data_IF_122890416545
#
_entry.id   IF_122890416545
#
_cell.length_a   1.000
_cell.length_b   1.000
_cell.length_c   1.000
_cell.angle_alpha   90.00
_cell.angle_beta   90.00
_cell.angle_gamma   90.00
#
_symmetry.space_group_name_H-M   'P 1'
#
loop_
_entity.id
_entity.type
_entity.pdbx_description
1 polymer ?
#
# COMPACT_ATOMS: atom_id res chain seq x y z
N UNK A 1 -12.05 31.82 34.00
CA UNK A 1 -11.24 31.42 33.12
C UNK A 1 -10.97 30.16 33.65
N UNK A 2 -12.01 29.08 34.03
CA UNK A 2 -11.50 27.86 35.27
C UNK A 2 -12.93 26.69 34.67
N UNK A 3 -12.51 26.36 33.01
CA UNK A 3 -13.74 25.01 32.90
C UNK A 3 -12.96 24.25 31.92
N UNK A 4 -11.90 24.41 31.80
CA UNK A 4 -11.15 23.08 30.94
C UNK A 4 -10.66 22.39 31.96
N UNK A 5 -10.50 22.24 33.20
CA UNK A 5 -9.69 21.28 34.03
C UNK A 5 -10.38 20.40 34.60
N UNK A 6 -11.52 19.91 33.82
CA UNK A 6 -12.65 18.84 34.33
C UNK A 6 -12.33 17.85 33.59
N UNK A 7 -12.25 18.00 32.08
CA UNK A 7 -12.37 16.75 31.25
C UNK A 7 -10.91 15.87 31.71
N UNK A 8 -11.11 14.27 31.86
CA UNK A 8 -9.64 13.54 32.33
C UNK A 8 -9.78 12.99 30.60
N UNK A 9 -8.30 12.60 31.37
CA UNK A 9 -7.55 12.45 29.73
C UNK A 9 -8.19 11.28 28.85
N UNK A 10 -8.66 10.38 29.68
CA UNK A 10 -9.54 9.25 29.11
C UNK A 10 -10.73 9.48 28.62
N UNK A 11 -11.44 10.68 28.62
CA UNK A 11 -12.39 11.25 28.19
C UNK A 11 -12.15 12.13 26.44
N UNK A 12 -11.00 12.80 26.71
CA UNK A 12 -10.28 13.42 25.71
C UNK A 12 -9.62 12.29 24.18
N UNK A 13 -9.05 11.27 25.01
CA UNK A 13 -8.45 10.60 23.74
C UNK A 13 -9.94 9.80 23.45
N UNK A 14 -10.51 9.07 23.95
CA UNK A 14 -12.24 8.27 23.50
C UNK A 14 -12.36 9.03 22.41
N UNK A 15 -12.80 11.00 22.68
CA UNK A 15 -13.72 10.77 21.76
C UNK A 15 -13.02 11.22 20.23
N UNK A 16 -11.73 11.25 20.45
CA UNK A 16 -10.76 11.56 19.26
C UNK A 16 -10.78 9.82 18.61
N UNK A 17 -10.24 8.58 19.43
CA UNK A 17 -10.82 7.51 18.80
C UNK A 17 -12.00 6.90 18.46
N UNK A 18 -13.27 7.14 19.52
CA UNK A 18 -14.32 7.09 18.57
C UNK A 18 -14.86 7.86 17.10
N UNK A 19 -14.17 9.07 17.01
CA UNK A 19 -13.81 9.72 15.92
C UNK A 19 -13.09 9.39 14.69
N UNK A 20 -12.16 8.38 14.76
CA UNK A 20 -11.36 7.34 13.94
C UNK A 20 -12.10 6.71 13.51
N UNK A 21 -13.28 5.99 14.50
CA UNK A 21 -13.59 4.41 13.70
C UNK A 21 -14.47 4.44 13.20
N UNK A 22 -15.44 5.80 13.66
CA UNK A 22 -16.88 6.70 12.84
C UNK A 22 -16.08 7.46 11.21
N UNK A 23 -14.94 7.40 10.75
CA UNK A 23 -14.61 7.53 9.84
C UNK A 23 -14.15 6.46 8.88
N UNK A 24 -13.58 5.55 9.70
CA UNK A 24 -13.45 4.00 9.44
C UNK A 24 -14.57 3.58 8.84
N UNK A 25 -15.33 3.76 9.48
CA UNK A 25 -17.01 2.85 9.28
C UNK A 25 -17.75 3.82 8.24
N UNK A 26 -17.28 4.79 7.42
CA UNK A 26 -17.74 6.15 6.56
C UNK A 26 -19.14 6.50 6.94
N UNK A 27 -19.12 6.67 8.71
CA UNK A 27 -20.26 7.05 9.09
C UNK A 27 -20.34 8.80 9.28
N UNK A 28 -19.36 9.24 9.09
CA UNK A 28 -19.47 10.70 9.23
C UNK A 28 -19.13 11.82 7.56
N UNK A 29 -19.71 12.71 7.47
CA UNK A 29 -18.74 13.89 6.82
C UNK A 29 -18.05 14.21 7.16
N UNK A 30 -16.78 14.76 6.54
CA UNK A 30 -16.02 14.99 6.96
C UNK A 30 -15.75 16.88 7.38
N UNK A 31 -16.58 16.58 8.83
CA UNK A 31 -16.78 18.38 8.86
C UNK A 31 -14.82 18.82 9.84
N UNK A 32 -14.52 19.51 8.94
CA UNK A 32 -13.45 20.62 9.39
C UNK A 32 -13.54 21.02 10.52
N UNK A 33 -14.48 21.49 11.62
CA UNK A 33 -14.66 21.85 12.86
C UNK A 33 -14.58 21.07 13.67
N UNK A 34 -15.24 19.50 13.66
CA UNK A 34 -14.94 18.34 14.12
C UNK A 34 -13.44 18.05 14.57
N UNK A 35 -12.56 17.92 13.44
CA UNK A 35 -11.11 17.45 13.27
C UNK A 35 -10.77 18.88 14.26
N UNK A 36 -11.07 20.00 14.52
CA UNK A 36 -10.25 20.94 14.82
C UNK A 36 -10.37 21.01 16.53
N UNK A 37 -11.57 20.29 17.02
CA UNK A 37 -11.93 20.23 18.36
C UNK A 37 -11.14 18.94 18.98
N UNK A 38 -11.32 18.17 17.93
CA UNK A 38 -10.13 16.89 18.07
C UNK A 38 -8.82 17.09 18.35
N UNK A 39 -8.29 17.47 17.58
CA UNK A 39 -7.04 18.13 17.68
C UNK A 39 -6.65 19.05 19.01
N UNK A 40 -7.68 19.66 19.32
CA UNK A 40 -7.27 20.73 20.72
C UNK A 40 -7.65 19.68 21.80
N UNK A 41 -8.43 19.21 21.98
CA UNK A 41 -8.21 18.00 22.60
C UNK A 41 -7.60 17.10 22.99
N UNK A 42 -7.02 16.67 21.79
CA UNK A 42 -5.35 15.67 22.10
C UNK A 42 -4.45 16.33 22.36
N UNK A 43 -4.42 17.54 22.34
CA UNK A 43 -3.42 18.38 22.73
C UNK A 43 -3.74 18.66 24.57
N UNK A 44 -4.47 19.03 24.86
CA UNK A 44 -4.91 19.28 25.63
C UNK A 44 -4.71 17.72 26.48
N UNK A 45 -4.85 16.81 26.03
CA UNK A 45 -4.48 15.54 26.89
C UNK A 45 -3.13 15.62 26.14
N UNK A 46 -2.20 15.48 25.37
CA UNK A 46 -0.49 16.00 25.68
C UNK A 46 -0.10 16.40 26.52
N UNK A 47 -0.27 17.74 26.86
CA UNK A 47 -0.23 18.64 28.05
C UNK A 47 -0.11 17.87 29.32
N UNK A 48 -1.15 17.56 29.64
CA UNK A 48 -1.59 16.20 30.82
C UNK A 48 -0.85 15.03 30.90
N UNK A 49 -0.56 14.69 29.94
CA UNK A 49 0.37 13.23 29.66
C UNK A 49 2.11 13.93 30.52
N UNK A 50 2.17 15.12 29.55
CA UNK A 50 3.62 15.51 30.16
C UNK A 50 3.52 16.03 31.41
N UNK A 51 2.56 16.82 32.09
CA UNK A 51 2.48 16.72 33.53
C UNK A 51 2.39 15.84 34.17
N UNK A 52 2.00 14.63 34.06
CA UNK A 52 1.87 13.46 34.79
C UNK A 52 3.27 12.59 34.42
N UNK A 53 3.77 12.95 33.90
CA UNK A 53 5.25 12.09 33.53
C UNK A 53 4.86 10.82 33.38
N UNK A 54 3.92 10.41 32.75
CA UNK A 54 2.99 9.20 32.64
C UNK A 54 4.33 8.17 31.65
N UNK A 55 5.08 9.09 31.15
CA UNK A 55 5.82 8.00 29.65
C UNK A 55 7.30 8.76 30.15
N UNK A 56 8.67 7.53 30.41
CA UNK A 56 9.77 7.84 30.42
C UNK A 56 10.66 7.44 29.57
N UNK A 57 12.19 7.87 29.10
CA UNK A 57 12.50 7.53 28.28
C UNK A 57 13.38 6.20 28.69
N UNK A 58 13.82 6.14 30.05
CA UNK A 58 13.95 4.97 30.61
C UNK A 58 13.03 3.65 30.84
N UNK A 59 12.06 3.81 30.36
CA UNK A 59 10.87 2.51 30.68
C UNK A 59 11.14 1.88 29.89
N UNK A 60 11.26 0.01 30.48
CA UNK A 60 10.11 -0.67 29.36
C UNK A 60 8.90 -0.97 29.24
N UNK A 61 8.28 -1.09 28.35
CA UNK A 61 7.48 -1.45 27.88
C UNK A 61 6.47 -2.35 28.88
N UNK A 62 7.10 -3.24 29.29
CA UNK A 62 6.09 -4.43 30.77
C UNK A 62 6.30 -3.04 32.04
N UNK A 63 6.76 -2.19 31.77
CA UNK A 63 6.78 -1.43 32.87
C UNK A 63 5.41 -0.42 33.14
N UNK A 64 4.53 -0.02 32.25
CA UNK A 64 3.31 0.82 31.85
C UNK A 64 2.22 -0.12 31.98
N UNK A 65 1.03 0.62 32.63
CA UNK A 65 0.21 -0.27 33.09
C UNK A 65 -0.49 -0.49 32.00
N UNK A 66 -1.22 -1.10 32.43
CA UNK A 66 -1.81 -1.88 30.62
C UNK A 66 -2.88 -0.55 30.09
N UNK A 67 -3.56 -0.01 31.06
CA UNK A 67 -4.48 1.16 30.72
C UNK A 67 -3.44 1.82 30.26
N UNK A 68 -2.27 2.58 30.08
CA UNK A 68 -1.84 3.90 29.90
C UNK A 68 -1.26 3.81 28.39
N UNK A 69 -0.69 2.08 28.12
CA UNK A 69 -0.55 1.73 27.02
C UNK A 69 -1.33 2.40 25.76
N UNK A 70 -3.05 2.48 26.23
CA UNK A 70 -3.69 2.94 24.96
C UNK A 70 -3.27 4.76 24.90
N UNK A 71 -2.41 5.11 25.57
CA UNK A 71 -1.93 6.43 25.15
C UNK A 71 -1.05 6.97 23.94
N UNK A 72 -0.05 5.62 24.02
CA UNK A 72 0.77 5.56 22.74
C UNK A 72 0.67 6.42 21.71
N UNK A 73 -0.51 6.09 21.33
CA UNK A 73 -1.11 5.98 20.04
C UNK A 73 -1.43 7.38 20.16
N UNK A 74 -1.62 8.19 21.13
CA UNK A 74 -1.81 9.62 21.26
C UNK A 74 -1.53 10.41 20.02
N UNK A 75 0.17 10.54 20.13
CA UNK A 75 1.05 10.87 18.58
C UNK A 75 0.54 10.64 17.44
N UNK A 76 0.14 9.35 17.08
CA UNK A 76 -0.10 8.93 15.80
C UNK A 76 -1.33 9.55 15.73
N UNK A 77 -2.36 9.59 16.11
CA UNK A 77 -4.06 10.03 16.27
C UNK A 77 -3.96 11.65 15.79
N UNK A 78 -2.87 12.37 16.71
CA UNK A 78 -3.07 13.84 16.17
C UNK A 78 -2.32 13.80 14.53
N UNK A 79 -1.31 12.92 14.35
CA UNK A 79 -0.92 13.15 12.57
C UNK A 79 -1.60 12.99 11.85
N UNK A 80 -2.26 11.79 12.43
CA UNK A 80 -3.37 10.93 11.33
C UNK A 80 -4.78 12.17 11.37
N UNK A 81 -5.20 12.65 12.10
CA UNK A 81 -5.91 14.40 12.17
C UNK A 81 -6.00 15.32 10.77
N UNK A 82 -3.77 15.83 11.53
CA UNK A 82 -4.16 16.68 10.55
C UNK A 82 -3.83 16.07 9.06
N UNK A 83 -3.67 14.97 9.22
CA UNK A 83 -3.44 13.95 7.30
C UNK A 83 -4.49 14.01 6.54
N UNK A 84 -5.97 13.71 7.19
CA UNK A 84 -7.15 13.86 6.75
C UNK A 84 -8.24 15.45 6.92
N UNK A 85 -7.15 16.46 7.57
CA UNK A 85 -7.82 17.54 7.46
C UNK A 85 -7.45 18.39 6.24
N UNK A 86 -8.54 18.57 5.61
CA UNK A 86 -9.01 19.16 3.81
C UNK A 86 -8.31 20.93 4.22
N UNK A 87 -7.72 21.46 3.90
CA UNK A 87 -7.23 22.79 4.16
C UNK A 87 -7.11 23.52 2.51
N UNK A 88 -6.58 25.19 2.88
CA UNK A 88 -6.51 25.78 1.58
C UNK A 88 -4.91 25.21 1.21
N UNK A 89 -4.73 25.45 0.11
CA UNK A 89 -2.76 25.04 -0.38
C UNK A 89 -1.66 25.53 0.70
N UNK A 90 -1.83 26.51 0.90
CA UNK A 90 -0.59 26.68 1.87
C UNK A 90 -0.83 26.55 3.11
N UNK A 91 -2.18 26.54 3.89
CA UNK A 91 -1.95 25.95 5.17
C UNK A 91 -1.78 24.15 5.37
N UNK A 92 -2.04 23.58 3.75
CA UNK A 92 -1.60 22.24 3.59
C UNK A 92 0.04 22.02 3.87
N UNK A 93 0.42 22.54 3.36
CA UNK A 93 1.98 22.89 3.63
C UNK A 93 2.58 22.41 5.17
N UNK A 94 1.51 23.17 6.07
CA UNK A 94 2.17 23.71 7.09
C UNK A 94 1.10 22.43 8.09
N UNK A 95 0.54 22.21 7.62
CA UNK A 95 -0.26 21.10 8.40
C UNK A 95 -0.21 19.42 8.15
N UNK A 96 0.61 19.51 6.92
CA UNK A 96 1.66 18.31 6.38
C UNK A 96 2.98 18.44 7.38
N UNK A 97 3.30 18.99 7.35
CA UNK A 97 4.43 19.35 8.38
C UNK A 97 4.80 19.07 9.90
N UNK A 98 3.39 19.77 10.23
CA UNK A 98 3.02 19.17 11.64
C UNK A 98 2.43 17.56 11.98
N UNK A 99 1.58 17.05 10.93
CA UNK A 99 1.31 15.68 10.97
C UNK A 99 2.66 15.06 11.38
N UNK A 100 3.39 14.68 9.84
CA UNK A 100 4.74 14.38 9.97
C UNK A 100 5.93 14.19 11.35
N UNK A 101 5.84 15.78 11.65
CA UNK A 101 6.47 15.97 13.54
C UNK A 101 5.53 15.25 14.50
N UNK A 102 4.27 14.99 14.30
CA UNK A 102 3.39 14.06 15.14
C UNK A 102 4.30 12.95 15.35
N UNK A 103 3.94 11.64 13.72
CA UNK A 103 4.36 10.58 13.41
C UNK A 103 5.81 10.26 13.78
N UNK A 104 6.83 11.25 13.88
CA UNK A 104 7.70 11.16 14.59
C UNK A 104 8.01 11.19 15.85
N UNK A 105 6.74 11.95 16.45
CA UNK A 105 7.51 12.06 17.99
C UNK A 105 6.85 10.66 18.45
N UNK A 106 5.89 9.74 18.02
CA UNK A 106 5.40 8.82 17.64
C UNK A 106 6.48 7.51 17.78
N UNK A 107 6.91 7.59 16.90
CA UNK A 107 7.87 6.60 16.51
C UNK A 107 9.14 6.91 17.57
N UNK A 108 9.90 7.82 17.94
CA UNK A 108 10.65 8.01 19.07
C UNK A 108 10.67 7.17 20.40
N UNK A 109 9.29 7.81 20.79
CA UNK A 109 8.33 7.52 21.58
C UNK A 109 8.61 5.45 22.09
N UNK A 110 8.11 5.16 20.41
CA UNK A 110 8.32 3.76 20.76
C UNK A 110 9.48 3.11 20.78
N UNK A 111 10.70 3.89 19.99
CA UNK A 111 12.22 3.41 20.02
C UNK A 111 12.49 3.47 21.20
N UNK A 112 12.12 4.40 22.15
CA UNK A 112 12.87 4.84 23.49
C UNK A 112 12.49 3.38 24.31
N UNK A 113 10.58 2.60 24.00
CA UNK A 113 10.26 1.88 24.89
C UNK A 113 11.18 0.25 24.24
N UNK A 114 12.06 0.11 22.78
CA UNK A 114 12.14 -1.05 22.26
C UNK A 114 11.34 -1.66 21.32
N UNK A 115 10.18 -0.84 20.62
CA UNK A 115 9.17 -1.22 20.17
C UNK A 115 9.87 -1.51 18.84
N UNK A 116 10.88 -0.24 18.20
CA UNK A 116 11.22 -0.03 16.69
C UNK A 116 13.12 -0.15 17.18
N UNK A 117 13.45 -0.07 15.79
CA UNK A 117 15.02 -0.17 15.77
C UNK A 117 15.68 1.43 14.64
N UNK A 118 14.53 1.66 13.90
CA UNK A 118 14.81 2.63 12.97
C UNK A 118 14.05 3.16 12.72
N UNK A 119 14.45 4.45 12.82
CA UNK A 119 12.97 5.39 12.43
C UNK A 119 13.55 6.19 11.12
N UNK A 120 12.01 5.97 10.76
CA UNK A 120 12.17 6.64 8.91
C UNK A 120 12.84 7.34 8.70
N UNK A 121 13.35 8.59 9.42
CA UNK A 121 13.75 9.74 9.28
C UNK A 121 15.50 9.83 8.40
N UNK A 122 16.31 8.76 8.84
CA UNK A 122 17.56 8.84 8.99
C UNK A 122 18.03 8.34 7.68
N UNK A 123 16.96 7.50 6.55
CA UNK A 123 17.20 7.31 5.31
C UNK A 123 17.18 8.51 4.63
N UNK A 124 18.49 8.90 4.01
CA UNK A 124 18.88 9.84 2.65
C UNK A 124 17.64 10.72 2.04
N UNK A 125 17.54 12.13 2.06
CA UNK A 125 17.23 13.07 1.40
C UNK A 125 18.04 13.32 -0.16
N UNK A 126 19.37 12.61 0.11
CA UNK A 126 20.30 12.50 -0.83
C UNK A 126 19.81 11.67 -2.47
N UNK A 127 18.57 10.86 -2.36
CA UNK A 127 18.54 9.98 -3.43
C UNK A 127 17.58 10.26 -4.32
N UNK A 128 17.79 11.49 -5.09
CA UNK A 128 16.99 11.45 -6.17
C UNK A 128 17.31 10.46 -7.30
N UNK A 129 16.24 9.32 -7.13
CA UNK A 129 15.94 8.45 -8.08
C UNK A 129 14.44 7.97 -8.30
N UNK A 130 14.07 9.26 -9.12
CA UNK A 130 12.87 8.73 -9.64
C UNK A 130 12.92 7.53 -10.54
N UNK A 131 12.53 6.49 -9.87
CA UNK A 131 11.02 5.56 -10.29
C UNK A 131 12.08 3.91 -10.58
N UNK A 132 12.76 3.35 -10.29
CA UNK A 132 12.96 1.75 -10.55
C UNK A 132 12.47 1.23 -9.41
N UNK A 133 11.35 0.85 -9.18
CA UNK A 133 10.84 0.39 -7.92
C UNK A 133 11.32 -1.34 -8.36
N UNK A 134 12.00 -1.81 -8.11
CA UNK A 134 13.20 -3.18 -7.88
C UNK A 134 12.11 -3.81 -7.49
N UNK A 135 12.35 -5.07 -8.27
CA UNK A 135 11.71 -6.10 -7.37
C UNK A 135 11.36 -6.78 -6.12
N UNK A 136 12.80 -6.21 -5.29
CA UNK A 136 12.80 -6.33 -4.10
C UNK A 136 12.08 -5.30 -3.52
N UNK A 137 12.35 -4.29 -3.71
CA UNK A 137 11.14 -2.62 -3.17
C UNK A 137 9.64 -3.59 -3.23
N UNK A 138 9.00 -3.98 -4.35
CA UNK A 138 7.75 -4.43 -4.42
C UNK A 138 7.78 -5.81 -3.22
N UNK A 139 8.75 -6.67 -3.40
CA UNK A 139 8.23 -7.94 -2.15
C UNK A 139 8.70 -7.26 -1.00
N UNK A 140 9.37 -6.60 -0.29
CA UNK A 140 9.22 -5.55 0.88
C UNK A 140 8.05 -4.76 1.40
N UNK A 141 7.41 -4.48 -0.01
CA UNK A 141 6.00 -3.73 0.45
C UNK A 141 4.85 -4.99 0.51
N UNK A 142 4.84 -5.76 -0.32
CA UNK A 142 4.18 -7.38 -0.21
C UNK A 142 4.27 -7.81 1.35
N UNK A 143 5.44 -8.15 1.67
CA UNK A 143 5.82 -8.20 3.77
C UNK A 143 5.36 -7.43 4.33
N UNK A 144 5.11 -6.03 4.32
CA UNK A 144 4.78 -5.19 5.07
C UNK A 144 3.29 -5.07 5.52
N UNK A 145 2.68 -5.18 4.08
CA UNK A 145 1.15 -4.89 4.09
C UNK A 145 0.64 -6.53 4.16
N UNK A 146 1.40 -7.85 4.44
CA UNK A 146 1.06 -8.94 4.72
C UNK A 146 1.20 -8.87 6.32
N UNK A 147 2.24 -8.53 6.70
CA UNK A 147 2.27 -8.04 8.47
C UNK A 147 1.31 -7.05 8.77
N UNK A 148 0.95 -6.01 7.95
CA UNK A 148 -0.13 -5.24 9.11
C UNK A 148 -1.75 -5.61 9.04
N UNK A 149 -1.92 -6.76 7.63
CA UNK A 149 -2.99 -7.23 8.18
C UNK A 149 -3.28 -8.20 8.94
N UNK A 150 -1.75 -9.46 9.03
CA UNK A 150 -1.98 -10.22 9.97
C UNK A 150 -1.78 -9.66 11.66
N UNK A 151 -1.91 -8.23 11.78
CA UNK A 151 -1.63 -7.68 12.83
C UNK A 151 -3.21 -6.84 12.91
N UNK A 152 -3.74 -6.65 12.24
CA UNK A 152 -5.21 -6.28 11.96
C UNK A 152 -6.23 -7.57 12.08
N UNK A 153 -6.20 -8.48 11.76
CA UNK A 153 -6.53 -9.49 11.96
C UNK A 153 -6.54 -10.08 13.48
N UNK A 154 -5.59 -9.97 14.19
CA UNK A 154 -5.20 -10.24 15.22
C UNK A 154 -6.07 -9.38 16.04
N UNK A 155 -5.63 -8.11 16.07
CA UNK A 155 -6.70 -6.97 16.79
C UNK A 155 -8.32 -7.13 16.95
N UNK A 156 -8.80 -7.83 15.51
CA UNK A 156 -9.81 -8.02 15.74
C UNK A 156 -10.34 -9.34 16.22
N UNK A 157 -9.77 -10.33 16.35
CA UNK A 157 -10.05 -11.60 16.98
C UNK A 157 -9.77 -11.37 18.37
N UNK A 158 -8.89 -10.14 19.00
CA UNK A 158 -8.37 -9.69 20.54
C UNK A 158 -9.88 -8.79 20.93
N UNK A 159 -10.62 -8.34 20.05
CA UNK A 159 -11.74 -7.26 19.99
C UNK A 159 -12.96 -8.12 20.49
N UNK A 160 -13.04 -8.89 19.77
CA UNK A 160 -14.41 -9.94 19.86
C UNK A 160 -13.99 -10.89 20.61
N UNK A 161 -13.10 -11.15 21.24
CA UNK A 161 -12.73 -12.07 22.83
C UNK A 161 -12.81 -11.02 23.94
N UNK A 162 -12.64 -9.10 23.77
CA UNK A 162 -12.74 -8.34 24.31
C UNK A 162 -14.03 -7.75 24.57
N UNK A 163 -15.18 -8.40 24.17
CA UNK A 163 -16.57 -7.62 23.77
C UNK A 163 -17.38 -7.18 25.26
N UNK A 164 -17.12 -7.33 26.44
CA UNK A 164 -16.96 -6.76 27.64
C UNK A 164 -15.61 -6.26 28.50
N UNK A 165 -15.58 -4.88 27.81
CA UNK A 165 -14.28 -4.39 28.22
C UNK A 165 -14.28 -3.86 29.54
N UNK A 166 -14.95 -4.11 30.75
CA UNK A 166 -15.29 -3.89 31.78
C UNK A 166 -15.12 -5.29 32.71
N UNK A 167 -15.03 -6.48 32.05
CA UNK A 167 -14.69 -8.02 32.35
C UNK A 167 -13.83 -8.80 31.79
N UNK A 168 -13.03 -7.92 30.97
CA UNK A 168 -11.81 -8.68 30.45
C UNK A 168 -10.47 -8.99 31.53
N UNK A 169 -9.96 -9.99 30.94
CA UNK A 169 -8.59 -9.99 31.94
C UNK A 169 -7.48 -9.19 31.31
N UNK A 170 -7.01 -8.60 32.13
CA UNK A 170 -5.58 -7.10 31.84
C UNK A 170 -4.67 -8.00 31.00
N UNK A 171 -4.49 -9.16 30.75
CA UNK A 171 -3.56 -9.61 29.86
C UNK A 171 -3.77 -9.48 28.24
N UNK A 172 -5.26 -9.85 28.10
CA UNK A 172 -5.91 -9.25 27.09
C UNK A 172 -5.99 -7.90 26.21
N UNK A 173 -6.44 -7.53 27.78
CA UNK A 173 -6.10 -5.64 27.61
C UNK A 173 -4.67 -5.00 27.06
N UNK A 174 -3.43 -5.75 27.65
CA UNK A 174 -2.01 -5.75 27.48
C UNK A 174 -2.03 -5.75 25.64
N UNK A 175 -2.18 -7.47 25.68
CA UNK A 175 -2.00 -7.53 24.18
C UNK A 175 -2.87 -6.70 22.94
N UNK A 176 -3.91 -6.57 23.59
CA UNK A 176 -4.82 -5.55 22.06
C UNK A 176 -3.89 -4.62 22.23
N UNK A 177 -3.56 -3.29 23.20
CA UNK A 177 -2.84 -2.40 23.12
C UNK A 177 -1.16 -2.53 22.36
N UNK A 178 -0.93 -3.24 22.66
CA UNK A 178 0.62 -3.76 22.26
C UNK A 178 0.30 -4.10 20.57
N UNK A 179 -0.51 -4.85 20.34
CA UNK A 179 -0.79 -5.01 18.97
C UNK A 179 -1.31 -3.68 18.30
N UNK A 180 -2.23 -2.90 18.78
CA UNK A 180 -2.57 -1.51 17.86
C UNK A 180 -1.04 -0.82 18.07
N UNK A 181 -0.29 -0.60 19.23
CA UNK A 181 0.58 0.00 18.80
C UNK A 181 1.75 -0.46 18.04
N UNK A 182 1.85 -1.93 17.54
CA UNK A 182 3.00 -2.40 16.36
C UNK A 182 1.72 -2.10 15.11
N UNK A 183 0.97 -1.96 15.16
CA UNK A 183 0.03 -1.58 13.96
C UNK A 183 -0.22 -0.17 13.58
N UNK A 184 -0.16 0.54 14.41
CA UNK A 184 -0.26 2.16 14.49
C UNK A 184 1.45 2.63 13.80
N UNK A 185 2.48 2.18 14.11
CA UNK A 185 4.20 1.98 13.87
C UNK A 185 4.34 1.52 12.23
N UNK A 186 3.51 0.57 11.88
CA UNK A 186 3.29 0.10 10.45
C UNK A 186 2.51 1.46 9.56
N UNK A 187 1.37 2.05 10.39
CA UNK A 187 0.78 2.85 9.32
C UNK A 187 1.45 3.94 9.59
N UNK A 188 2.25 4.57 10.59
CA UNK A 188 2.94 5.91 10.35
C UNK A 188 4.01 5.92 9.51
N UNK A 189 4.97 4.83 9.34
CA UNK A 189 5.72 4.61 8.45
C UNK A 189 5.16 5.06 7.05
N UNK A 190 4.44 4.44 6.84
CA UNK A 190 3.66 4.27 5.34
C UNK A 190 3.00 6.24 5.28
N UNK A 191 2.45 6.51 6.47
CA UNK A 191 2.37 7.96 5.75
C UNK A 191 3.03 8.82 5.63
N UNK A 192 4.58 9.08 6.77
CA UNK A 192 5.47 9.56 6.47
C UNK A 192 5.91 9.41 5.17
N UNK A 193 5.77 8.60 3.97
CA UNK A 193 6.34 8.43 3.16
C UNK A 193 5.46 8.90 2.03
N UNK A 194 3.92 8.67 2.28
CA UNK A 194 3.10 9.42 1.66
C UNK A 194 2.83 10.95 2.21
N UNK A 195 3.20 11.36 3.05
CA UNK A 195 3.06 12.74 3.08
C UNK A 195 4.57 13.84 2.61
N UNK A 196 5.48 13.04 2.61
CA UNK A 196 6.83 13.32 2.05
C UNK A 196 6.57 13.59 0.98
N UNK A 197 5.77 12.60 -0.10
CA UNK A 197 5.51 12.67 -1.62
C UNK A 197 4.78 13.58 -2.11
N UNK A 198 3.44 13.81 -1.10
CA UNK A 198 2.57 14.93 -1.32
C UNK A 198 3.86 16.44 -1.33
N UNK A 199 4.51 16.68 -0.30
CA UNK A 199 5.20 17.64 0.04
C UNK A 199 6.06 17.96 -1.22
N UNK A 200 6.74 16.99 -1.74
CA UNK A 200 6.90 17.08 -3.12
C UNK A 200 6.73 17.58 -4.01
N UNK A 201 5.31 16.47 -4.61
CA UNK A 201 4.16 17.62 -5.41
C UNK A 201 3.70 18.79 -5.42
N UNK A 202 3.53 19.46 -3.88
CA UNK A 202 3.37 20.64 -3.68
C UNK A 202 4.11 21.45 -4.10
N UNK A 203 5.30 21.43 -3.61
CA UNK A 203 6.86 22.58 -4.17
C UNK A 203 6.77 22.43 -5.23
N UNK A 204 6.65 21.01 -6.22
CA UNK A 204 7.19 21.25 -7.61
C UNK A 204 5.79 21.97 -8.03
N UNK A 205 4.92 22.16 -8.22
CA UNK A 205 3.48 22.71 -8.68
C UNK A 205 3.57 24.49 -7.54
N UNK A 206 5.07 24.79 -6.64
CA UNK A 206 5.22 26.04 -6.82
C UNK A 206 6.45 26.79 -6.98
N UNK A 207 6.99 26.21 -8.27
CA UNK A 207 7.95 26.50 -8.78
C UNK A 207 7.30 26.47 -10.35
N UNK A 208 7.23 27.69 -10.88
CA UNK A 208 6.69 28.00 -12.06
C UNK A 208 7.48 26.95 -12.74
N UNK A 209 7.47 26.52 -14.16
CA UNK A 209 7.95 25.75 -14.85
C UNK A 209 8.60 26.44 -15.65
N UNK A 210 10.04 26.34 -15.49
CA UNK A 210 11.05 27.57 -16.05
C UNK A 210 10.53 27.72 -17.42
N UNK A 211 9.94 28.96 -17.48
CA UNK A 211 9.52 29.79 -19.34
C UNK A 211 11.50 30.10 -19.70
N UNK A 212 11.89 28.73 -19.83
CA UNK A 212 12.60 29.02 -21.66
C UNK A 212 11.35 29.65 -22.19
N UNK A 213 11.60 30.78 -22.03
CA UNK A 213 11.47 31.32 -23.51
C UNK A 213 13.02 31.01 -24.67
N UNK A 214 12.56 29.89 -25.80
CA UNK A 214 12.98 29.40 -26.55
C UNK A 214 13.01 28.29 -26.60
N UNK A 215 11.90 27.17 -26.15
CA UNK A 215 10.98 26.12 -27.18
C UNK A 215 10.57 27.02 -28.03
N UNK A 216 11.40 26.78 -29.22
CA UNK A 216 11.28 27.27 -30.64
C UNK A 216 9.91 25.86 -30.36
N UNK A 217 8.61 26.02 -30.40
CA UNK A 217 7.40 25.30 -30.85
C UNK A 217 8.03 24.67 -32.25
N UNK A 218 8.61 23.26 -32.64
CA UNK A 218 8.32 23.08 -33.81
C UNK A 218 6.91 22.14 -33.49
N UNK A 219 6.32 23.06 -34.36
CA UNK A 219 4.51 22.67 -34.34
C UNK A 219 5.15 21.18 -34.95
N UNK A 220 4.63 20.21 -34.76
CA UNK A 220 4.83 18.79 -34.69
C UNK A 220 3.41 19.07 -35.72
N UNK A 221 3.32 19.19 -36.95
CA UNK A 221 2.35 18.72 -38.31
C UNK A 221 1.59 17.50 -37.59
N UNK A 222 2.38 16.52 -37.02
CA UNK A 222 1.59 15.47 -36.77
C UNK A 222 1.22 15.19 -35.29
N UNK A 223 -0.05 15.98 -35.57
CA UNK A 223 -1.31 15.24 -34.24
C UNK A 223 -1.95 13.90 -35.42
N UNK A 224 -1.90 12.59 -34.77
CA UNK A 224 -2.37 11.55 -35.05
C UNK A 224 -3.74 11.47 -34.41
N UNK A 225 -4.65 11.24 -35.38
CA UNK A 225 -5.94 11.54 -35.17
C UNK A 225 -6.35 10.87 -33.73
N UNK A 226 -6.81 11.35 -32.57
CA UNK A 226 -7.48 10.23 -31.50
C UNK A 226 -8.49 10.16 -31.64
N UNK A 227 -9.11 9.56 -32.75
CA UNK A 227 -10.69 9.50 -33.13
C UNK A 227 -10.54 7.95 -33.06
N UNK A 228 -11.05 7.40 -31.44
CA UNK A 228 -11.10 6.42 -31.15
C UNK A 228 -11.33 5.86 -29.44
N UNK A 229 -12.16 5.52 -28.80
CA UNK A 229 -12.05 4.84 -27.78
C UNK A 229 -10.46 4.15 -26.80
N UNK A 230 -10.16 4.23 -26.33
CA UNK A 230 -8.53 4.91 -25.77
C UNK A 230 -9.10 3.35 -25.54
N UNK A 231 -8.01 2.14 -25.70
CA UNK A 231 -8.21 0.88 -25.12
C UNK A 231 -7.48 0.74 -24.00
N UNK A 232 -7.83 0.28 -23.21
CA UNK A 232 -6.73 -0.33 -21.74
C UNK A 232 -5.61 -1.55 -22.10
N UNK A 233 -4.78 -1.75 -22.58
CA UNK A 233 -3.90 -2.78 -22.95
C UNK A 233 -3.41 -3.63 -21.91
N UNK A 234 -3.96 -4.61 -21.27
CA UNK A 234 -3.43 -5.59 -20.02
C UNK A 234 -1.89 -5.98 -20.36
N UNK A 235 -1.20 -6.31 -19.67
CA UNK A 235 -0.39 -6.53 -19.79
C UNK A 235 0.25 -8.03 -20.51
N UNK A 236 -0.59 -8.82 -20.38
CA UNK A 236 -1.30 -10.04 -21.20
C UNK A 236 -0.99 -9.31 -22.85
N UNK A 237 -2.47 -8.88 -23.34
CA UNK A 237 -2.55 -8.24 -24.51
C UNK A 237 -1.07 -7.49 -25.41
N UNK A 238 -0.28 -7.08 -24.40
CA UNK A 238 0.89 -6.62 -24.87
C UNK A 238 2.23 -7.74 -25.29
N UNK A 239 2.38 -8.91 -24.00
CA UNK A 239 2.77 -9.68 -24.64
C UNK A 239 1.87 -10.88 -25.94
N UNK A 240 1.02 -10.79 -25.46
CA UNK A 240 0.26 -11.16 -26.87
C UNK A 240 1.09 -10.55 -28.38
N UNK A 241 1.07 -9.23 -28.17
CA UNK A 241 1.55 -8.24 -29.27
C UNK A 241 2.68 -8.63 -30.03
N UNK A 242 3.74 -8.33 -28.60
CA UNK A 242 4.97 -8.77 -28.71
C UNK A 242 5.41 -10.50 -29.79
N UNK A 243 4.31 -11.46 -28.94
CA UNK A 243 4.78 -12.86 -29.34
C UNK A 243 4.10 -13.05 -30.57
N UNK A 244 2.71 -11.93 -31.00
CA UNK A 244 2.32 -12.24 -32.83
C UNK A 244 3.10 -10.39 -33.34
N UNK A 245 4.39 -10.32 -32.91
CA UNK A 245 4.81 -9.93 -34.17
C UNK A 245 4.54 -8.13 -34.35
N UNK A 246 5.40 -7.49 -32.74
CA UNK A 246 5.40 -5.97 -32.82
C UNK A 246 6.54 -5.77 -33.64
N UNK A 247 7.64 -6.11 -34.61
CA UNK A 247 8.59 -5.29 -35.50
C UNK A 247 9.54 -6.29 -36.24
N UNK A 248 8.37 -6.49 -38.18
CA UNK A 248 9.43 -7.16 -38.59
C UNK A 248 8.63 -8.53 -39.16
N UNK A 249 6.98 -8.46 -39.66
CA UNK A 249 6.36 -9.30 -40.59
C UNK A 249 7.02 -9.45 -41.94
N UNK A 250 7.93 -10.02 -42.07
CA UNK A 250 8.10 -9.79 -43.83
C UNK A 250 6.67 -10.23 -44.80
N UNK A 251 6.80 -8.83 -45.44
CA UNK A 251 5.23 -8.71 -46.47
C UNK A 251 4.80 -10.15 -47.23
N UNK A 252 3.93 -11.23 -46.62
CA UNK A 252 3.35 -11.77 -47.48
C UNK A 252 4.15 -13.32 -47.45
N UNK A 253 3.63 -14.38 -47.13
CA UNK A 253 4.47 -15.98 -47.72
C UNK A 253 4.60 -15.45 -49.06
N UNK A 254 5.84 -15.13 -49.35
CA UNK A 254 6.22 -14.89 -51.13
C UNK A 254 6.85 -16.17 -51.44
N UNK A 255 6.85 -17.10 -51.01
CA UNK A 255 7.15 -18.51 -50.87
C UNK A 255 5.94 -19.58 -51.07
N UNK A 256 5.83 -20.37 -52.36
CA UNK A 256 5.27 -21.35 -52.38
C UNK A 256 4.84 -22.57 -51.32
N UNK A 257 3.85 -23.05 -51.31
CA UNK A 257 4.36 -24.99 -50.41
C UNK A 257 5.26 -25.80 -50.57
N UNK A 258 5.39 -25.63 -52.04
CA UNK A 258 6.33 -26.27 -52.75
C UNK A 258 7.69 -26.26 -52.75
N UNK A 259 8.49 -24.44 -53.41
CA UNK A 259 9.58 -24.30 -52.57
C UNK A 259 9.97 -24.23 -51.15
N UNK A 260 9.12 -24.27 -49.78
CA UNK A 260 9.23 -24.52 -48.79
C UNK A 260 9.75 -26.07 -48.38
N UNK A 261 9.51 -26.85 -49.02
CA UNK A 261 9.71 -28.25 -49.24
C UNK A 261 11.02 -28.84 -49.84
N UNK A 262 11.30 -27.76 -51.21
CA UNK A 262 12.37 -27.81 -51.57
C UNK A 262 13.64 -27.81 -50.71
N UNK A 263 13.41 -26.41 -50.10
CA UNK A 263 14.47 -25.95 -49.47
C UNK A 263 14.93 -26.61 -48.25
N UNK A 264 13.88 -27.35 -47.91
CA UNK A 264 14.03 -28.05 -46.26
C UNK A 264 14.85 -29.38 -47.24
N UNK A 265 14.58 -29.76 -48.03
CA UNK A 265 15.27 -31.17 -48.72
C UNK A 265 16.93 -30.91 -48.87
N UNK A 266 17.04 -29.47 -49.40
CA UNK A 266 18.71 -28.79 -49.52
C UNK A 266 18.75 -28.44 -47.99
N UNK A 267 18.55 -28.38 -47.63
CA UNK A 267 19.04 -27.97 -45.91
C UNK A 267 20.03 -29.29 -45.53
N UNK A 268 18.67 -30.36 -45.31
CA UNK A 268 18.75 -31.29 -44.17
C UNK A 268 19.49 -32.25 -44.75
N UNK A 269 20.20 -32.26 -46.03
CA UNK A 269 21.68 -32.88 -46.49
C UNK A 269 22.76 -32.56 -46.10
N UNK A 270 22.76 -31.30 -45.65
CA UNK A 270 24.60 -30.87 -44.73
C UNK A 270 24.07 -30.59 -42.98
N UNK A 271 24.99 -31.57 -42.12
CA UNK A 271 25.09 -32.02 -40.90
C UNK A 271 24.61 -32.95 -40.38
N UNK A 272 25.04 -33.60 -39.70
CA UNK A 272 24.33 -34.87 -38.61
C UNK A 272 23.83 -33.76 -37.58
N UNK A 273 23.19 -34.25 -36.62
CA UNK A 273 22.47 -33.32 -35.56
C UNK A 273 22.90 -34.71 -34.33
N UNK A 274 23.90 -33.89 -33.44
CA UNK A 274 23.97 -34.55 -32.10
C UNK A 274 23.23 -33.49 -31.04
N UNK A 275 22.53 -34.46 -30.77
CA UNK A 275 21.26 -33.48 -29.11
C UNK A 275 22.38 -34.05 -28.27
N UNK A 276 22.68 -33.27 -26.76
CA UNK A 276 23.06 -33.56 -25.72
C UNK A 276 21.78 -33.70 -24.62
N UNK A 277 22.07 -34.80 -23.91
CA UNK A 277 20.68 -35.62 -23.24
C UNK A 277 21.17 -34.36 -21.35
N UNK A 278 20.34 -33.82 -20.71
CA UNK A 278 20.28 -33.55 -19.70
C UNK A 278 20.39 -34.62 -18.47
N UNK A 279 21.21 -34.48 -17.46
CA UNK A 279 21.02 -35.28 -16.35
C UNK A 279 19.79 -35.56 -15.35
N UNK A 280 19.35 -37.09 -14.86
CA UNK A 280 17.57 -37.12 -14.02
C UNK A 280 17.88 -37.04 -12.97
N UNK A 281 17.04 -36.28 -12.71
CA UNK A 281 16.83 -35.35 -10.88
C UNK A 281 15.73 -37.12 -10.64
N UNK A 282 15.57 -37.16 -9.53
CA UNK A 282 15.18 -38.66 -9.09
C UNK A 282 13.09 -38.22 -9.15
N UNK A 283 12.39 -39.23 -9.97
CA UNK A 283 11.01 -39.50 -10.32
C UNK A 283 10.08 -39.84 -9.29
N UNK A 284 10.46 -39.87 -7.62
CA UNK A 284 9.83 -40.06 -7.07
C UNK A 284 9.12 -39.12 -5.85
N UNK A 285 9.50 -37.50 -6.15
CA UNK A 285 9.09 -36.21 -5.28
C UNK A 285 8.09 -35.63 -6.20
N UNK A 286 8.04 -35.99 -7.55
CA UNK A 286 6.83 -34.90 -8.48
C UNK A 286 5.61 -35.72 -9.01
N UNK A 287 5.65 -36.68 -8.55
CA UNK A 287 4.43 -37.33 -9.39
C UNK A 287 3.18 -37.18 -8.06
N UNK A 288 3.37 -36.81 -6.75
CA UNK A 288 2.44 -36.96 -5.95
C UNK A 288 1.57 -35.48 -5.82
N UNK A 289 1.87 -34.46 -6.26
CA UNK A 289 1.44 -33.51 -6.06
C UNK A 289 0.73 -32.36 -7.26
N UNK A 290 1.50 -33.07 -8.53
CA UNK A 290 1.25 -32.88 -9.92
C UNK A 290 0.02 -33.46 -10.44
N UNK A 291 -0.71 -34.53 -10.05
CA UNK A 291 -1.53 -35.28 -10.83
C UNK A 291 -3.16 -35.24 -10.44
N UNK A 292 -3.50 -34.67 -8.76
CA UNK A 292 -4.57 -34.89 -8.12
C UNK A 292 -5.20 -33.07 -8.02
N UNK A 293 -4.17 -32.25 -7.99
CA UNK A 293 -4.76 -30.92 -8.08
C UNK A 293 -4.84 -30.40 -9.18
N UNK A 294 -4.05 -30.62 -10.47
CA UNK A 294 -4.25 -30.23 -11.84
C UNK A 294 -5.35 -30.61 -12.27
N UNK A 295 -5.97 -31.96 -11.94
CA UNK A 295 -7.16 -32.84 -12.52
C UNK A 295 -8.41 -32.03 -12.15
N UNK A 296 -8.34 -31.79 -11.12
CA UNK A 296 -9.38 -30.74 -9.77
C UNK A 296 -9.67 -29.23 -10.57
N UNK A 297 -8.28 -28.61 -10.94
CA UNK A 297 -8.36 -27.61 -11.38
C UNK A 297 -8.97 -27.61 -12.87
N UNK A 298 -8.59 -28.89 -13.72
CA UNK A 298 -8.95 -29.13 -14.91
C UNK A 298 -10.40 -28.98 -15.20
N UNK A 299 -11.37 -29.86 -14.16
CA UNK A 299 -12.60 -29.80 -13.96
C UNK A 299 -13.01 -28.68 -13.71
N UNK A 300 -12.91 -28.23 -12.67
CA UNK A 300 -13.20 -27.27 -12.40
C UNK A 300 -13.27 -26.14 -13.27
N UNK A 301 -12.49 -26.26 -14.32
CA UNK A 301 -12.31 -25.35 -15.43
C UNK A 301 -13.03 -25.53 -16.81
N UNK A 302 -13.46 -26.54 -16.78
CA UNK A 302 -14.40 -27.30 -17.86
C UNK A 302 -15.75 -26.87 -17.43
N UNK A 303 -15.99 -27.46 -15.97
CA UNK A 303 -17.31 -27.31 -15.95
C UNK A 303 -17.55 -25.64 -15.58
N UNK A 304 -16.58 -24.44 -15.20
CA UNK A 304 -16.73 -23.02 -15.48
C UNK A 304 -17.32 -23.18 -17.31
N UNK A 305 -16.78 -22.71 -18.02
CA UNK A 305 -16.42 -23.13 -19.75
C UNK A 305 -17.98 -23.45 -20.27
N UNK A 306 -18.36 -25.05 -19.42
CA UNK A 306 -19.96 -25.30 -19.82
C UNK A 306 -21.28 -24.14 -19.63
N UNK A 307 -21.00 -23.74 -18.20
CA UNK A 307 -21.95 -22.85 -17.60
C UNK A 307 -21.99 -20.94 -17.98
N UNK A 308 -20.30 -20.93 -18.93
CA UNK A 308 -19.97 -19.27 -19.05
C UNK A 308 -19.94 -19.59 -20.78
N UNK A 309 -20.87 -19.94 -21.81
CA UNK A 309 -20.24 -19.86 -23.14
C UNK A 309 -20.08 -18.93 -23.56
N UNK A 310 -19.50 -18.46 -24.63
CA UNK A 310 -18.71 -17.71 -24.83
C UNK A 310 -19.99 -16.57 -25.78
N UNK A 311 -19.63 -15.62 -25.16
CA UNK A 311 -20.42 -14.28 -25.07
C UNK A 311 -22.13 -14.40 -24.31
N UNK A 312 -22.27 -15.29 -22.78
CA UNK A 312 -22.87 -15.31 -21.77
C UNK A 312 -23.10 -13.36 -21.65
N UNK A 313 -21.97 -13.06 -21.26
CA UNK A 313 -21.86 -11.37 -20.75
C UNK A 313 -22.56 -10.32 -21.26
N UNK A 314 -22.73 -10.48 -22.52
CA UNK A 314 -23.00 -9.49 -23.80
C UNK A 314 -24.16 -9.48 -24.04
N UNK A 315 -24.84 -10.37 -23.55
CA UNK A 315 -26.89 -10.24 -23.92
C UNK A 315 -27.32 -9.58 -23.27
N UNK A 316 -27.09 -8.47 -22.33
CA UNK A 316 -28.22 -7.44 -21.81
C UNK A 316 -28.14 -6.33 -23.00
N UNK A 317 -27.64 -5.48 -23.95
CA UNK A 317 -27.53 -4.91 -24.67
C UNK A 317 -28.32 -5.04 -25.96
N UNK A 318 -29.44 -6.05 -25.92
CA UNK A 318 -29.89 -6.26 -27.58
C UNK A 318 -31.68 -6.49 -26.59
N UNK A 319 -32.02 -4.69 -26.88
CA UNK A 319 -33.11 -4.38 -26.83
C UNK A 319 -33.43 -2.72 -27.87
#
# INVERSE_FOLDING_TARGET
>A
MTSNNKSTIAELFDFAFDLQQKLESNKIEQKFETFTIAIDKLKLAEDKIEELHLFSDNEELNEVSSNELRYFILYALIGWLYEYRTSNRDQRLDEIHLAINYFIKYLQLCKNYGLIQHIPKEQDDNNDKFCIQTTEDRQTKIQKLKEKKALEKSIATLREMAHDVNRVDDEIKRQLYTEQIKWWIKQSEEDILALKDEIKLLQFSKDPLPQNSNVQTVKSTNKLPIDGPFTLVTTKDRLYKEAIGGAGYPSLPTMTVQEFYDDLSKTQSQQPVSTPKPAPLSDEYLNEIDDSTHRQNVRIMDEYKDDNPRGSGNRYNRS
#
